data_IF_346652191678
#
_entry.id   IF_346652191678
#
_cell.length_a   1.000
_cell.length_b   1.000
_cell.length_c   1.000
_cell.angle_alpha   90.00
_cell.angle_beta   90.00
_cell.angle_gamma   90.00
#
_symmetry.space_group_name_H-M   'P 1'
#
loop_
_entity.id
_entity.type
_entity.pdbx_description
1 polymer ?
#
# COMPACT_ATOMS: atom_id res chain seq x y z
N UNK A 1 -6.41 -2.16 27.23
CA UNK A 1 -6.94 -2.61 25.95
C UNK A 1 -6.97 -3.76 25.28
N UNK A 2 -7.94 -3.98 25.33
CA UNK A 2 -8.02 -5.48 24.72
C UNK A 2 -8.09 -6.03 23.07
N UNK A 3 -7.91 -6.96 22.65
CA UNK A 3 -7.71 -7.30 21.63
C UNK A 3 -8.77 -6.23 20.22
N UNK A 4 -7.98 -5.78 19.75
CA UNK A 4 -9.83 -5.13 18.76
C UNK A 4 -9.95 -5.84 17.75
N UNK A 5 -11.26 -6.71 17.31
CA UNK A 5 -11.38 -7.32 16.47
C UNK A 5 -12.54 -7.21 15.42
N UNK A 6 -11.94 -6.75 13.84
CA UNK A 6 -12.49 -5.81 13.24
C UNK A 6 -13.03 -6.44 11.89
N UNK A 7 -13.50 -6.00 11.29
CA UNK A 7 -13.67 -5.73 9.62
C UNK A 7 -14.46 -4.58 9.31
N UNK A 8 -13.75 -4.92 7.56
CA UNK A 8 -14.39 -3.54 7.36
C UNK A 8 -15.59 -3.65 6.90
N UNK A 9 -16.05 -2.40 7.36
CA UNK A 9 -17.82 -2.15 7.68
C UNK A 9 -18.48 -1.11 6.42
N UNK A 10 -19.11 -1.36 5.44
CA UNK A 10 -19.24 -0.73 4.14
C UNK A 10 -21.30 -0.36 4.48
N UNK A 11 -21.28 0.57 5.35
CA UNK A 11 -23.04 0.54 5.49
C UNK A 11 -23.40 1.40 5.01
N UNK A 12 -22.75 2.54 4.13
CA UNK A 12 -23.76 3.23 2.94
C UNK A 12 -23.66 2.60 1.65
N UNK A 13 -23.67 1.18 1.39
CA UNK A 13 -23.44 0.12 0.06
C UNK A 13 -25.33 -0.21 0.77
N UNK A 14 -25.65 -0.41 1.62
CA UNK A 14 -26.63 -1.17 2.15
C UNK A 14 -28.18 -0.32 2.40
N UNK A 15 -28.99 -0.71 1.80
CA UNK A 15 -30.51 0.35 3.04
C UNK A 15 -30.25 0.35 4.23
N UNK A 16 -30.99 1.18 4.67
CA UNK A 16 -30.70 1.60 6.32
C UNK A 16 -31.52 0.40 7.22
N UNK A 17 -32.26 -0.05 7.10
CA UNK A 17 -32.94 -1.33 7.35
C UNK A 17 -31.73 -2.37 8.01
N UNK A 18 -30.80 -2.59 7.07
CA UNK A 18 -30.05 -3.32 7.76
C UNK A 18 -28.77 -3.10 7.92
N UNK A 19 -28.75 -1.77 8.84
CA UNK A 19 -27.66 -1.13 9.36
C UNK A 19 -28.16 -1.36 11.03
N UNK A 20 -29.72 -1.85 11.18
CA UNK A 20 -30.07 -1.72 13.03
C UNK A 20 -29.94 -3.28 12.71
N UNK A 21 -30.28 -4.21 11.67
CA UNK A 21 -29.31 -5.78 11.74
C UNK A 21 -27.91 -6.14 12.28
N UNK A 22 -27.13 -5.19 11.51
CA UNK A 22 -25.82 -5.69 11.33
C UNK A 22 -25.78 -5.11 12.88
N UNK A 23 -25.82 -4.27 13.81
CA UNK A 23 -25.91 -3.88 15.05
C UNK A 23 -25.74 -4.80 16.18
N UNK A 24 -27.05 -5.53 16.02
CA UNK A 24 -27.28 -6.72 16.46
C UNK A 24 -26.17 -7.89 16.16
N UNK A 25 -26.25 -8.04 15.04
CA UNK A 25 -25.31 -9.00 14.74
C UNK A 25 -23.56 -9.02 15.19
N UNK A 26 -23.27 -7.46 15.38
CA UNK A 26 -21.52 -7.04 15.98
C UNK A 26 -22.06 -7.07 16.86
N UNK A 27 -22.95 -7.03 17.82
CA UNK A 27 -22.81 -7.56 19.11
C UNK A 27 -22.89 -9.67 19.65
N UNK A 28 -23.26 -9.77 18.88
CA UNK A 28 -23.83 -11.48 18.83
C UNK A 28 -22.37 -11.96 18.47
N UNK A 29 -21.77 -11.77 17.62
CA UNK A 29 -20.26 -11.97 16.72
C UNK A 29 -19.01 -11.23 17.68
N UNK A 30 -20.20 -10.59 18.67
CA UNK A 30 -18.23 -9.79 19.78
C UNK A 30 -17.27 -9.14 18.78
N UNK A 31 -17.86 -8.57 17.95
CA UNK A 31 -17.21 -7.57 17.58
C UNK A 31 -16.78 -6.11 17.98
N UNK A 32 -15.74 -5.49 18.15
CA UNK A 32 -15.69 -4.09 19.36
C UNK A 32 -15.04 -3.02 18.34
N UNK A 33 -14.81 -3.41 17.15
CA UNK A 33 -14.23 -2.48 16.70
C UNK A 33 -14.43 -2.52 14.87
N UNK A 34 -14.82 -1.47 14.03
CA UNK A 34 -15.37 -1.46 13.18
C UNK A 34 -13.92 -0.44 12.38
N UNK A 35 -13.94 -1.16 10.89
CA UNK A 35 -13.07 -0.04 9.70
C UNK A 35 -14.09 0.67 8.83
N UNK A 36 -14.86 1.73 8.98
CA UNK A 36 -15.32 3.02 8.18
C UNK A 36 -15.05 3.76 6.83
N UNK A 37 -16.15 3.91 5.94
CA UNK A 37 -15.50 5.23 5.00
C UNK A 37 -14.42 4.61 3.98
N UNK A 38 -14.37 3.18 3.82
CA UNK A 38 -12.99 3.16 2.75
C UNK A 38 -13.09 3.45 1.59
N UNK A 39 -14.53 2.94 0.71
CA UNK A 39 -14.36 3.93 -0.16
C UNK A 39 -15.67 5.07 -0.51
N UNK A 40 -15.54 5.39 0.44
CA UNK A 40 -17.19 6.43 0.25
C UNK A 40 -16.89 8.04 -0.47
N UNK A 41 -15.66 8.50 -1.22
CA UNK A 41 -15.32 9.74 -1.67
C UNK A 41 -16.51 10.47 -2.12
N UNK A 42 -17.09 9.26 -2.96
CA UNK A 42 -18.26 10.12 -4.05
C UNK A 42 -19.64 10.56 -3.53
N UNK A 43 -19.67 9.47 -2.11
CA UNK A 43 -21.01 9.81 -1.49
C UNK A 43 -20.34 11.40 -0.96
N UNK A 44 -19.10 11.44 0.37
CA UNK A 44 -19.15 12.77 0.58
C UNK A 44 -18.26 14.26 -0.05
N UNK A 45 -18.32 13.33 -1.29
CA UNK A 45 -17.72 14.66 -2.16
C UNK A 45 -19.14 15.06 -3.39
N UNK A 46 -19.87 15.00 -3.92
CA UNK A 46 -21.08 14.83 -4.64
C UNK A 46 -20.04 16.07 -5.84
N UNK A 47 -19.79 16.90 -5.82
CA UNK A 47 -18.79 17.48 -7.05
C UNK A 47 -17.69 18.76 -6.25
N UNK A 48 -17.37 19.12 -7.20
CA UNK A 48 -15.74 19.80 -6.87
C UNK A 48 -15.82 20.67 -5.22
N UNK A 49 -17.18 21.52 -5.46
CA UNK A 49 -17.17 22.29 -3.96
C UNK A 49 -18.36 21.97 -3.36
N UNK A 50 -18.60 20.68 -3.58
CA UNK A 50 -20.26 20.03 -2.87
C UNK A 50 -19.77 18.79 -1.53
N UNK A 51 -19.88 18.81 -0.23
CA UNK A 51 -19.32 18.06 0.62
C UNK A 51 -20.74 17.64 1.40
N UNK A 52 -20.62 16.20 1.80
CA UNK A 52 -21.86 15.72 2.75
C UNK A 52 -21.54 14.75 3.54
N UNK A 53 -21.69 14.92 4.65
CA UNK A 53 -20.91 14.32 5.96
C UNK A 53 -22.02 13.36 6.75
N UNK A 54 -23.72 13.64 6.68
CA UNK A 54 -24.49 13.62 7.32
C UNK A 54 -24.59 12.07 7.29
N UNK A 55 -24.43 10.97 6.48
CA UNK A 55 -24.73 10.08 6.66
C UNK A 55 -22.90 9.17 7.44
N UNK A 56 -22.39 9.38 7.31
CA UNK A 56 -21.27 9.07 7.95
C UNK A 56 -21.24 9.51 9.12
N UNK A 57 -21.84 10.71 9.41
CA UNK A 57 -21.72 11.09 11.37
C UNK A 57 -22.70 10.36 11.88
N UNK A 58 -23.83 9.87 10.93
CA UNK A 58 -24.90 8.76 11.60
C UNK A 58 -24.22 7.65 11.91
N UNK A 59 -23.56 7.06 11.25
CA UNK A 59 -22.67 5.76 10.90
C UNK A 59 -21.58 6.17 12.33
N UNK A 60 -20.71 6.86 12.66
CA UNK A 60 -19.89 7.25 13.67
C UNK A 60 -20.76 7.23 14.81
N UNK A 61 -21.79 7.84 14.88
CA UNK A 61 -22.80 8.08 16.01
C UNK A 61 -23.12 7.06 16.34
N UNK A 62 -24.10 5.74 15.68
CA UNK A 62 -24.30 5.01 15.95
C UNK A 62 -23.09 3.83 17.19
N UNK A 63 -21.59 3.65 15.84
CA UNK A 63 -20.58 2.80 16.88
C UNK A 63 -20.48 3.33 17.67
N UNK A 64 -20.19 4.88 18.27
CA UNK A 64 -19.76 5.51 19.21
C UNK A 64 -20.97 5.25 20.25
N UNK A 65 -21.88 5.52 20.12
CA UNK A 65 -22.87 4.44 20.87
C UNK A 65 -23.20 3.16 21.75
N UNK A 66 -22.70 2.20 20.78
CA UNK A 66 -22.64 0.97 20.51
C UNK A 66 -21.54 0.75 21.81
N UNK A 67 -20.75 1.66 21.82
CA UNK A 67 -19.40 1.50 22.46
C UNK A 67 -18.21 0.75 21.96
N UNK A 68 -18.17 0.75 20.14
CA UNK A 68 -17.42 0.39 19.13
C UNK A 68 -15.98 0.98 19.64
N UNK A 69 -15.01 0.57 19.07
CA UNK A 69 -13.62 0.93 18.25
C UNK A 69 -14.15 1.62 17.30
N UNK A 70 -13.35 2.91 15.97
CA UNK A 70 -13.47 3.13 14.83
C UNK A 70 -12.13 3.64 14.42
N UNK A 71 -12.44 2.94 12.95
CA UNK A 71 -11.01 2.79 12.59
C UNK A 71 -11.33 3.72 10.81
N UNK A 72 -10.75 4.96 11.26
CA UNK A 72 -11.71 5.93 10.00
C UNK A 72 -10.90 5.86 8.88
N UNK A 73 -11.43 5.40 7.61
CA UNK A 73 -10.33 5.13 6.50
C UNK A 73 -10.77 6.77 5.58
N UNK A 74 -10.20 7.24 4.87
CA UNK A 74 -9.49 8.08 4.18
C UNK A 74 -10.26 8.19 2.82
N UNK A 75 -10.88 7.34 2.24
CA UNK A 75 -11.70 6.54 1.04
C UNK A 75 -11.12 7.41 -0.16
N UNK A 76 -9.72 7.63 0.16
CA UNK A 76 -8.90 7.91 -1.55
C UNK A 76 -8.68 6.81 -2.26
N UNK A 77 -8.97 5.60 -1.91
CA UNK A 77 -8.78 4.62 -2.86
C UNK A 77 -9.20 4.55 -3.74
N UNK A 78 -10.78 5.18 -4.23
CA UNK A 78 -11.61 5.30 -5.48
C UNK A 78 -12.03 6.65 -5.81
N UNK A 79 -11.72 6.83 -6.55
CA UNK A 79 -11.92 8.29 -7.09
C UNK A 79 -12.99 8.83 -7.76
N UNK A 80 -13.80 9.56 -7.45
CA UNK A 80 -15.20 9.97 -7.91
C UNK A 80 -15.15 10.61 -9.29
N UNK A 81 -16.51 9.81 -9.80
CA UNK A 81 -16.99 10.11 -11.52
C UNK A 81 -16.68 11.60 -11.83
N UNK A 82 -17.16 12.37 -11.07
CA UNK A 82 -16.66 13.78 -10.98
C UNK A 82 -15.62 14.15 -11.91
N UNK A 83 -14.58 13.73 -10.50
CA UNK A 83 -12.97 14.11 -10.72
C UNK A 83 -12.47 13.61 -11.98
N UNK A 84 -12.46 12.30 -12.25
CA UNK A 84 -12.52 11.95 -13.44
C UNK A 84 -12.66 12.28 -14.75
N UNK A 85 -14.02 12.93 -14.62
CA UNK A 85 -14.26 13.16 -15.65
C UNK A 85 -13.88 15.01 -16.02
N UNK A 86 -13.31 15.75 -15.11
CA UNK A 86 -12.93 16.84 -15.11
C UNK A 86 -11.71 17.03 -15.50
N UNK A 87 -10.91 16.12 -14.76
CA UNK A 87 -9.18 16.06 -14.50
C UNK A 87 -8.66 14.05 -14.91
N UNK A 88 -9.12 14.31 -16.65
CA UNK A 88 -8.78 13.03 -16.87
C UNK A 88 -7.32 12.53 -16.32
N UNK A 89 -6.32 13.24 -16.17
CA UNK A 89 -4.83 13.14 -15.72
C UNK A 89 -5.10 12.47 -14.15
N UNK A 90 -6.05 12.15 -13.52
CA UNK A 90 -5.99 11.52 -12.47
C UNK A 90 -6.08 9.82 -12.62
N UNK A 91 -6.51 9.50 -13.66
CA UNK A 91 -6.51 8.48 -14.11
C UNK A 91 -5.32 7.75 -14.42
N UNK A 92 -4.93 6.43 -14.09
CA UNK A 92 -3.67 5.71 -14.76
C UNK A 92 -3.73 5.69 -16.06
N UNK A 93 -2.71 5.40 -16.74
CA UNK A 93 -2.09 5.15 -17.80
C UNK A 93 -1.28 3.21 -17.47
N UNK A 94 -1.43 2.39 -18.51
CA UNK A 94 -0.62 1.26 -18.27
C UNK A 94 0.09 1.08 -18.77
N UNK A 95 1.23 0.04 -18.70
CA UNK A 95 2.13 -0.57 -19.39
C UNK A 95 1.94 -0.61 -21.25
N UNK A 96 0.95 -0.83 -21.55
CA UNK A 96 0.66 -0.78 -22.98
C UNK A 96 0.39 0.19 -23.76
N UNK A 97 0.89 1.60 -22.88
CA UNK A 97 0.16 3.00 -22.95
C UNK A 97 -1.38 3.00 -23.14
N UNK A 98 -2.72 2.58 -22.44
CA UNK A 98 -3.79 2.67 -22.82
C UNK A 98 -4.16 3.26 -21.16
N UNK A 99 -4.99 4.88 -21.50
CA UNK A 99 -5.45 5.39 -20.48
C UNK A 99 -6.52 4.91 -19.65
N UNK A 100 -6.69 4.74 -18.26
CA UNK A 100 -7.59 3.97 -17.91
C UNK A 100 -8.70 4.87 -17.76
N UNK A 101 -10.28 4.41 -17.69
CA UNK A 101 -11.22 5.12 -17.57
C UNK A 101 -12.06 4.89 -16.27
N UNK A 102 -12.80 6.00 -15.70
CA UNK A 102 -13.07 5.84 -14.97
C UNK A 102 -14.05 4.30 -14.50
N UNK A 103 -14.47 3.36 -12.88
CA UNK A 103 -15.12 2.56 -12.74
C UNK A 103 -14.55 1.17 -11.83
N UNK A 104 -13.21 1.46 -11.92
CA UNK A 104 -12.39 0.60 -11.05
C UNK A 104 -11.51 1.16 -9.59
N UNK A 105 -11.59 0.45 -8.38
CA UNK A 105 -10.70 1.28 -7.83
C UNK A 105 -9.44 0.88 -7.78
N UNK A 106 -8.26 1.60 -6.95
CA UNK A 106 -7.13 2.12 -7.23
C UNK A 106 -6.87 2.66 -9.17
N UNK A 107 -7.46 3.37 -9.36
CA UNK A 107 -7.29 4.04 -10.81
C UNK A 107 -6.78 5.27 -10.95
N UNK A 108 -6.27 5.62 -9.65
CA UNK A 108 -5.42 7.24 -9.73
C UNK A 108 -4.24 6.60 -9.99
N UNK A 109 -3.61 8.14 -10.62
CA UNK A 109 -2.11 8.09 -10.32
C UNK A 109 -1.37 8.97 -9.59
N UNK A 110 -0.54 8.13 -9.28
CA UNK A 110 0.08 8.48 -8.04
C UNK A 110 0.91 9.63 -7.52
N UNK A 111 0.77 9.92 -9.16
CA UNK A 111 1.77 11.30 -9.11
C UNK A 111 1.17 12.67 -9.65
N UNK A 112 -0.50 12.14 -9.68
CA UNK A 112 -1.09 13.52 -10.15
C UNK A 112 -1.16 14.65 -9.12
N UNK A 113 -0.81 16.05 -9.63
CA UNK A 113 -1.19 16.87 -8.53
C UNK A 113 -2.30 17.14 -8.10
N UNK A 114 -3.20 16.89 -9.07
CA UNK A 114 -4.73 17.18 -9.10
C UNK A 114 -5.45 15.84 -7.75
N UNK A 115 -5.35 14.89 -8.19
CA UNK A 115 -5.59 13.47 -7.40
C UNK A 115 -4.78 13.99 -6.08
N UNK A 116 -3.68 14.41 -6.04
CA UNK A 116 -3.07 14.38 -4.80
C UNK A 116 -3.83 16.16 -3.63
N UNK A 117 -4.03 17.17 -4.16
CA UNK A 117 -4.61 18.14 -4.00
C UNK A 117 -6.27 17.64 -3.57
N UNK A 118 -7.28 17.00 -3.80
CA UNK A 118 -8.48 16.65 -3.94
C UNK A 118 -8.66 15.70 -2.79
N UNK A 119 -7.77 14.43 -2.58
CA UNK A 119 -7.17 13.79 -1.48
C UNK A 119 -6.95 14.49 -0.66
N UNK A 120 -5.80 15.30 -1.12
CA UNK A 120 -5.48 16.28 1.34
C UNK A 120 -6.91 16.91 1.05
N UNK A 121 -7.56 17.68 0.18
CA UNK A 121 -8.79 18.30 1.09
C UNK A 121 -9.51 17.33 1.36
N UNK A 122 -9.71 15.93 1.06
CA UNK A 122 -11.09 15.27 1.47
C UNK A 122 -10.26 15.14 3.16
N UNK A 123 -9.27 14.66 3.11
CA UNK A 123 -8.39 14.13 4.20
C UNK A 123 -8.07 15.25 5.47
N UNK A 124 -8.11 16.62 5.30
CA UNK A 124 -7.89 17.53 6.09
C UNK A 124 -9.71 17.76 6.38
N UNK A 125 -10.72 17.38 5.62
CA UNK A 125 -12.25 18.20 5.76
C UNK A 125 -12.50 16.75 7.08
N UNK A 126 -12.19 15.40 7.15
CA UNK A 126 -12.58 14.64 7.62
C UNK A 126 -11.65 14.77 9.22
N UNK A 127 -10.16 14.89 9.14
CA UNK A 127 -9.75 15.74 10.32
C UNK A 127 -9.67 16.46 10.96
N UNK A 128 -10.48 17.35 10.35
CA UNK A 128 -11.00 18.79 11.24
C UNK A 128 -12.56 17.79 11.98
N UNK A 129 -13.32 17.53 11.34
CA UNK A 129 -14.94 17.09 11.17
C UNK A 129 -14.47 16.22 12.47
N UNK A 130 -13.47 15.17 12.69
CA UNK A 130 -13.66 14.13 13.78
C UNK A 130 -12.32 14.15 14.67
N UNK A 131 -12.00 15.32 15.02
CA UNK A 131 -10.49 15.63 15.38
C UNK A 131 -10.85 14.73 16.89
N UNK A 132 -12.44 15.19 17.51
CA UNK A 132 -12.62 15.24 19.15
C UNK A 132 -13.41 13.63 19.60
N UNK A 133 -13.20 13.40 17.97
CA UNK A 133 -14.38 11.93 18.60
C UNK A 133 -13.25 10.44 19.37
N UNK A 134 -13.77 10.50 20.38
CA UNK A 134 -13.03 9.59 20.70
C UNK A 134 -13.03 8.18 20.26
N UNK A 135 -14.31 7.47 19.96
CA UNK A 135 -14.48 6.27 19.23
C UNK A 135 -13.44 6.13 18.46
N UNK A 136 -12.89 6.91 17.54
CA UNK A 136 -11.78 6.94 16.65
C UNK A 136 -10.79 6.83 17.15
N UNK A 137 -9.92 5.13 17.10
CA UNK A 137 -8.61 5.10 17.52
C UNK A 137 -7.54 4.83 16.47
N UNK A 138 -7.68 4.93 15.56
CA UNK A 138 -6.65 4.86 13.98
C UNK A 138 -7.39 5.46 12.77
N UNK A 139 -6.48 5.54 12.34
CA UNK A 139 -6.81 6.43 10.85
C UNK A 139 -6.36 5.37 10.06
N UNK A 140 -7.04 4.78 8.70
CA UNK A 140 -6.78 3.86 7.61
C UNK A 140 -6.87 5.27 6.60
N UNK A 141 -5.40 5.06 6.27
CA UNK A 141 -5.04 6.20 4.90
C UNK A 141 -4.95 5.17 3.79
N UNK A 142 -5.69 5.42 2.86
CA UNK A 142 -6.13 4.65 1.49
C UNK A 142 -6.80 3.55 1.87
N UNK A 143 -6.14 2.57 0.95
CA UNK A 143 -6.57 1.05 1.47
C UNK A 143 -5.32 0.50 0.38
N UNK A 144 -5.12 -0.73 0.40
CA UNK A 144 -4.60 -1.77 -0.27
C UNK A 144 -3.38 -0.79 -1.19
N UNK A 145 -2.74 0.06 -1.25
CA UNK A 145 -1.77 0.75 -2.01
C UNK A 145 -0.71 0.15 -2.85
N UNK A 146 -1.97 -0.28 -4.68
CA UNK A 146 -1.04 -1.25 -5.29
C UNK A 146 -1.29 -0.52 -6.80
N UNK A 147 -0.31 -1.52 -7.79
CA UNK A 147 -0.52 -0.93 -9.39
C UNK A 147 0.36 0.36 -9.53
N UNK A 148 0.84 0.31 -11.21
CA UNK A 148 1.39 0.83 -11.46
C UNK A 148 1.12 1.86 -12.25
N UNK A 149 1.67 2.91 -12.43
CA UNK A 149 1.23 4.32 -13.62
C UNK A 149 2.07 4.60 -14.67
N UNK A 150 1.87 4.47 -15.51
CA UNK A 150 2.67 5.02 -16.84
C UNK A 150 2.35 5.98 -17.36
N UNK A 151 1.72 7.42 -16.95
CA UNK A 151 1.35 8.28 -17.38
C UNK A 151 2.60 9.55 -17.56
N UNK A 152 1.83 10.54 -18.39
CA UNK A 152 3.36 11.92 -18.10
C UNK A 152 3.06 12.19 -16.91
N UNK A 153 2.01 12.74 -16.02
CA UNK A 153 2.62 12.77 -14.24
C UNK A 153 4.01 11.84 -13.60
N UNK A 154 3.89 10.46 -14.21
CA UNK A 154 4.61 9.73 -13.80
C UNK A 154 6.24 10.04 -14.52
N UNK A 155 6.11 10.04 -15.80
CA UNK A 155 7.64 10.17 -16.53
C UNK A 155 8.14 11.91 -15.44
N UNK A 156 7.12 12.76 -15.56
CA UNK A 156 8.14 14.17 -14.78
C UNK A 156 8.86 13.55 -13.52
N UNK A 157 8.24 12.83 -13.08
CA UNK A 157 8.09 12.61 -11.24
C UNK A 157 9.36 12.13 -11.07
N UNK A 158 9.23 10.35 -12.35
CA UNK A 158 10.45 9.82 -11.97
C UNK A 158 11.91 10.15 -12.81
N UNK A 159 12.07 11.43 -13.24
CA UNK A 159 12.88 12.14 -13.73
C UNK A 159 13.75 13.01 -12.80
N UNK A 160 12.54 13.27 -12.26
CA UNK A 160 12.78 14.40 -10.57
C UNK A 160 13.61 13.52 -9.61
N UNK A 161 13.13 11.71 -9.34
CA UNK A 161 13.44 10.77 -8.25
C UNK A 161 14.98 10.32 -8.79
N UNK A 162 15.38 10.58 -10.50
CA UNK A 162 16.27 10.12 -10.90
C UNK A 162 17.36 10.49 -10.53
N UNK A 163 16.91 12.18 -10.81
CA UNK A 163 18.24 13.50 -10.52
C UNK A 163 18.76 12.98 -8.89
N UNK A 164 17.14 12.92 -8.34
CA UNK A 164 17.56 13.14 -6.86
C UNK A 164 18.68 12.01 -6.12
N UNK A 165 18.63 10.50 -6.82
CA UNK A 165 19.04 9.43 -6.91
C UNK A 165 21.00 9.57 -7.37
N UNK A 166 20.90 10.00 -8.48
CA UNK A 166 21.82 9.42 -9.23
C UNK A 166 22.95 10.76 -9.24
N UNK A 167 22.26 12.07 -9.58
CA UNK A 167 22.82 13.92 -8.88
C UNK A 167 23.22 14.18 -10.42
N UNK A 168 23.83 13.06 -11.70
CA UNK A 168 24.31 13.56 -12.58
C UNK A 168 23.64 12.29 -14.01
N UNK A 169 23.94 12.71 -15.29
CA UNK A 169 23.68 11.76 -15.92
C UNK A 169 24.63 10.89 -16.49
N UNK A 170 25.79 10.82 -16.21
CA UNK A 170 26.96 10.20 -16.15
C UNK A 170 26.66 9.33 -15.18
N UNK A 171 26.67 9.24 -13.92
CA UNK A 171 25.96 8.39 -12.85
C UNK A 171 25.12 7.64 -13.26
N UNK A 172 24.18 8.09 -13.81
CA UNK A 172 23.05 7.45 -14.38
C UNK A 172 23.14 6.05 -15.02
N UNK A 173 24.04 6.47 -16.38
CA UNK A 173 24.98 6.00 -17.31
C UNK A 173 25.18 4.72 -17.24
N UNK A 174 26.80 5.33 -15.57
CA UNK A 174 27.42 3.95 -15.59
C UNK A 174 26.77 3.41 -14.35
N UNK A 175 25.15 3.34 -13.65
CA UNK A 175 24.73 2.73 -12.62
C UNK A 175 23.62 1.94 -13.81
N UNK A 176 23.65 1.97 -14.84
CA UNK A 176 22.35 1.43 -15.39
C UNK A 176 23.69 0.69 -16.74
N UNK A 177 24.53 0.81 -16.87
CA UNK A 177 25.39 0.02 -17.71
C UNK A 177 24.88 -0.15 -19.37
N UNK A 178 23.84 0.74 -19.60
CA UNK A 178 23.68 1.29 -21.50
C UNK A 178 24.54 1.08 -21.98
N UNK A 179 25.59 1.25 -22.03
CA UNK A 179 26.65 1.43 -23.19
C UNK A 179 26.41 -0.44 -24.12
N UNK A 180 25.33 -1.01 -24.11
CA UNK A 180 24.69 -2.09 -24.53
C UNK A 180 23.89 -1.70 -25.50
N UNK A 181 24.05 -1.51 -26.85
CA UNK A 181 23.17 -0.90 -27.97
C UNK A 181 23.68 0.29 -28.22
N UNK A 182 24.28 1.46 -27.24
CA UNK A 182 24.58 2.40 -27.33
C UNK A 182 23.55 3.20 -26.77
N UNK A 183 22.80 2.59 -25.85
CA UNK A 183 21.62 3.58 -25.47
C UNK A 183 21.72 4.62 -24.34
N UNK A 184 22.85 5.27 -24.57
CA UNK A 184 23.20 6.55 -23.73
C UNK A 184 22.54 7.51 -23.56
N UNK A 185 22.31 8.14 -22.35
CA UNK A 185 21.32 9.45 -22.25
C UNK A 185 22.48 10.53 -21.93
N UNK A 186 22.02 11.62 -22.59
CA UNK A 186 22.92 13.03 -23.00
C UNK A 186 22.05 14.23 -21.96
N UNK A 187 20.59 14.10 -21.81
CA UNK A 187 19.67 14.67 -20.88
C UNK A 187 19.02 13.73 -19.87
N UNK A 188 18.25 14.33 -19.29
CA UNK A 188 17.29 13.93 -18.10
C UNK A 188 15.86 13.66 -19.09
N UNK A 189 15.99 14.74 -20.02
CA UNK A 189 14.64 14.23 -20.35
C UNK A 189 14.54 13.83 -21.84
N UNK A 190 15.47 12.77 -22.45
CA UNK A 190 15.40 11.70 -23.34
C UNK A 190 14.85 10.63 -22.55
N UNK A 191 14.88 10.19 -20.98
CA UNK A 191 14.55 9.58 -20.20
C UNK A 191 13.02 8.70 -20.56
N UNK A 192 12.42 7.82 -20.97
CA UNK A 192 10.74 7.76 -20.87
C UNK A 192 10.59 6.89 -19.38
N UNK A 193 9.32 6.98 -19.70
CA UNK A 193 9.09 5.71 -18.66
C UNK A 193 9.41 4.00 -19.62
N UNK A 194 9.56 3.57 -18.97
CA UNK A 194 9.24 1.71 -19.49
C UNK A 194 7.74 1.74 -19.87
N UNK A 195 8.22 0.72 -20.98
CA UNK A 195 6.65 0.41 -21.90
C UNK A 195 6.58 -0.32 -23.06
N UNK A 196 5.71 -1.14 -23.41
CA UNK A 196 5.17 -2.18 -24.04
C UNK A 196 6.09 -1.70 -25.48
N UNK A 197 5.93 -0.49 -25.82
CA UNK A 197 6.59 -0.02 -27.38
C UNK A 197 7.71 0.24 -27.79
N UNK A 198 8.62 0.17 -26.71
CA UNK A 198 9.97 0.61 -26.68
C UNK A 198 10.49 -0.83 -26.34
N UNK A 199 10.18 -1.53 -25.50
CA UNK A 199 10.29 -3.00 -24.96
C UNK A 199 10.61 -4.07 -25.31
N UNK A 200 9.66 -4.27 -26.22
CA UNK A 200 9.23 -5.47 -26.79
C UNK A 200 8.52 -6.29 -25.98
N UNK A 201 8.35 -7.51 -25.43
CA UNK A 201 7.70 -8.76 -25.42
C UNK A 201 6.92 -8.23 -23.60
N UNK A 202 6.21 -8.46 -22.89
CA UNK A 202 5.46 -7.90 -21.78
C UNK A 202 7.07 -8.28 -20.36
N UNK A 203 7.21 -7.81 -19.51
CA UNK A 203 8.50 -8.47 -18.57
C UNK A 203 9.99 -8.50 -19.34
N UNK A 204 10.32 -8.20 -20.39
CA UNK A 204 11.77 -9.02 -20.72
C UNK A 204 11.99 -7.42 -21.58
N UNK A 205 12.61 -6.57 -20.77
CA UNK A 205 13.63 -5.16 -21.37
C UNK A 205 14.83 -5.42 -21.41
N UNK A 206 15.35 -4.73 -22.56
CA UNK A 206 16.99 -4.76 -22.64
C UNK A 206 17.49 -3.99 -22.02
N UNK A 207 16.35 -3.10 -21.41
CA UNK A 207 17.25 -1.89 -20.29
C UNK A 207 16.84 -2.34 -18.59
N UNK A 208 16.98 -3.64 -18.38
CA UNK A 208 16.61 -4.17 -16.62
C UNK A 208 16.65 -3.32 -15.81
N UNK A 209 17.86 -2.04 -15.80
CA UNK A 209 17.84 -1.16 -15.04
C UNK A 209 16.89 -0.10 -14.71
N UNK A 210 16.42 0.83 -16.03
CA UNK A 210 15.13 1.48 -16.04
C UNK A 210 13.96 0.67 -15.03
N UNK A 211 13.61 -0.46 -15.46
CA UNK A 211 12.32 -1.18 -15.22
C UNK A 211 12.38 -1.51 -13.79
N UNK A 212 14.30 -1.64 -12.33
CA UNK A 212 13.89 -2.24 -11.58
C UNK A 212 14.02 -0.45 -10.86
N UNK A 213 14.62 0.50 -10.96
CA UNK A 213 14.29 1.86 -10.33
C UNK A 213 13.13 2.44 -11.04
N UNK A 214 11.96 2.74 -11.98
CA UNK A 214 10.79 2.41 -12.20
C UNK A 214 9.81 1.42 -11.14
N UNK A 215 10.46 0.74 -10.33
CA UNK A 215 9.54 -0.70 -9.72
C UNK A 215 9.61 0.63 -8.16
N UNK A 216 11.51 0.53 -7.81
CA UNK A 216 11.61 1.53 -6.89
C UNK A 216 10.66 2.96 -6.20
N UNK A 217 11.23 3.80 -7.80
CA UNK A 217 9.95 4.92 -7.93
C UNK A 217 8.37 4.65 -7.76
N UNK A 218 7.86 3.80 -8.13
CA UNK A 218 6.47 3.45 -7.86
C UNK A 218 5.93 3.15 -6.38
N UNK A 219 6.73 2.55 -5.76
CA UNK A 219 6.84 2.30 -4.52
C UNK A 219 6.67 3.31 -3.71
N UNK A 220 8.18 4.22 -4.14
CA UNK A 220 8.14 5.46 -3.28
C UNK A 220 6.74 6.68 -3.75
N UNK A 221 6.39 6.31 -4.63
CA UNK A 221 5.44 7.38 -5.08
C UNK A 221 4.07 6.27 -4.15
N UNK A 222 3.80 5.40 -3.74
CA UNK A 222 2.90 4.88 -3.25
C UNK A 222 3.05 5.36 -1.86
N UNK A 223 3.96 5.32 -1.21
CA UNK A 223 4.42 5.53 0.33
C UNK A 223 4.50 7.10 0.36
N UNK A 224 4.46 7.84 -0.61
CA UNK A 224 4.36 8.99 -0.60
C UNK A 224 3.05 9.82 -0.53
N UNK A 225 1.94 9.29 -1.09
CA UNK A 225 0.89 9.23 -1.34
C UNK A 225 0.34 8.84 0.46
N UNK A 226 0.52 8.14 0.67
CA UNK A 226 0.43 7.61 2.48
C UNK A 226 1.16 8.54 3.29
N UNK A 227 2.05 9.04 3.09
CA UNK A 227 2.90 10.05 3.91
C UNK A 227 2.02 11.57 4.04
N UNK A 228 2.16 12.10 2.75
CA UNK A 228 1.12 13.25 2.65
C UNK A 228 -0.52 13.65 3.73
N UNK A 229 -1.38 11.90 3.34
CA UNK A 229 -2.40 12.21 4.11
C UNK A 229 -2.02 11.74 5.65
N UNK A 230 -1.18 10.70 5.68
CA UNK A 230 -0.74 10.69 7.62
C UNK A 230 -0.48 12.13 7.65
N UNK A 231 0.52 13.09 7.38
CA UNK A 231 0.57 14.65 7.59
C UNK A 231 -0.32 15.14 7.60
N UNK A 232 -0.85 15.58 7.01
CA UNK A 232 -2.26 16.25 7.58
C UNK A 232 -3.34 15.33 8.36
N UNK A 233 -3.16 14.52 8.93
CA UNK A 233 -4.10 13.87 9.64
C UNK A 233 -3.30 14.38 11.33
N UNK A 234 -2.01 13.93 11.35
CA UNK A 234 -1.33 14.44 12.55
C UNK A 234 -0.75 16.06 12.17
N UNK A 235 -0.99 16.47 11.25
CA UNK A 235 -1.09 17.99 11.34
C UNK A 235 -2.65 18.73 12.58
N UNK A 236 -3.39 17.96 12.21
CA UNK A 236 -4.74 18.10 12.35
C UNK A 236 -4.71 17.26 14.17
N UNK A 237 -4.59 16.58 14.17
CA UNK A 237 -4.16 15.31 15.11
C UNK A 237 -3.25 14.74 15.79
N UNK A 238 -2.38 15.55 16.74
CA UNK A 238 -0.88 15.14 16.49
C UNK A 238 -0.40 13.72 17.04
N UNK A 239 -1.53 13.00 18.03
CA UNK A 239 -1.19 11.88 17.95
C UNK A 239 -2.03 10.61 17.63
N UNK A 240 -2.02 11.29 16.35
CA UNK A 240 -2.81 10.17 15.68
C UNK A 240 -2.22 8.52 15.38
N UNK A 241 -3.24 7.95 15.57
CA UNK A 241 -2.49 6.47 15.26
C UNK A 241 -2.80 6.30 13.30
N UNK A 242 -1.90 5.90 12.49
CA UNK A 242 -2.11 5.69 11.46
C UNK A 242 -1.46 4.38 10.92
N UNK A 243 -2.78 4.22 10.03
CA UNK A 243 -2.74 2.33 9.16
C UNK A 243 -2.93 2.38 8.15
N UNK A 244 -2.43 1.80 7.40
CA UNK A 244 -3.19 0.87 5.92
C UNK A 244 -2.98 -0.50 6.12
N UNK A 245 -4.11 -1.30 5.42
CA UNK A 245 -3.76 -2.45 4.98
C UNK A 245 -3.10 -3.10 3.69
N UNK A 246 -2.50 -3.72 3.76
CA UNK A 246 -1.99 -4.89 2.34
C UNK A 246 -2.75 -5.65 2.22
N UNK A 247 -2.59 -5.92 0.35
CA UNK A 247 -3.31 -7.08 -0.19
C UNK A 247 -2.67 -8.48 0.22
N UNK A 248 -4.08 -9.23 0.80
CA UNK A 248 -3.85 -10.58 0.56
C UNK A 248 -4.70 -11.53 0.88
N UNK A 249 -4.16 -12.57 0.70
CA UNK A 249 -5.67 -13.39 0.62
C UNK A 249 -6.16 -14.23 1.54
N UNK A 250 -7.01 -14.30 2.19
CA UNK A 250 -7.54 -15.05 3.47
C UNK A 250 -8.32 -15.98 2.86
N UNK A 251 -8.11 -17.13 3.50
CA UNK A 251 -9.35 -18.12 3.33
C UNK A 251 -10.63 -17.58 4.28
N UNK A 252 -11.73 -18.19 3.88
CA UNK A 252 -13.41 -18.03 4.45
C UNK A 252 -12.81 -18.61 6.08
N UNK A 253 -13.17 -17.94 6.81
CA UNK A 253 -13.03 -18.18 8.34
C UNK A 253 -13.84 -18.29 9.12
N UNK A 254 -14.49 -18.82 9.68
CA UNK A 254 -15.45 -19.01 10.58
C UNK A 254 -15.31 -17.47 11.78
N UNK A 255 -15.65 -16.41 11.19
CA UNK A 255 -15.81 -15.22 12.54
C UNK A 255 -16.17 -15.66 13.96
N UNK A 256 -17.17 -16.44 13.86
CA UNK A 256 -17.86 -16.35 15.50
C UNK A 256 -17.18 -17.54 16.20
N UNK A 257 -16.53 -18.12 15.76
CA UNK A 257 -15.42 -19.15 16.32
C UNK A 257 -14.52 -18.38 16.61
N UNK A 258 -13.97 -17.40 15.78
CA UNK A 258 -12.46 -16.63 16.08
C UNK A 258 -12.96 -15.61 16.97
N UNK A 259 -13.89 -14.97 16.38
CA UNK A 259 -13.78 -14.02 17.68
C UNK A 259 -13.81 -14.66 19.45
N UNK A 260 -15.03 -16.02 19.67
CA UNK A 260 -14.82 -16.14 20.89
C UNK A 260 -13.43 -16.61 21.39
N UNK A 261 -12.52 -17.50 20.66
CA UNK A 261 -11.34 -17.68 20.69
C UNK A 261 -10.72 -16.34 21.15
N UNK A 262 -10.55 -15.37 20.30
CA UNK A 262 -9.56 -13.86 20.31
C UNK A 262 -10.12 -13.21 21.79
N UNK A 263 -11.45 -13.19 22.01
CA UNK A 263 -11.71 -12.84 23.34
C UNK A 263 -11.04 -14.11 24.82
N UNK A 264 -11.43 -15.10 24.52
CA UNK A 264 -10.99 -15.99 25.62
C UNK A 264 -8.92 -16.04 25.65
N UNK A 265 -8.41 -15.96 24.56
CA UNK A 265 -6.60 -15.80 24.99
C UNK A 265 -6.23 -14.61 24.60
N UNK A 266 -7.20 -13.21 24.52
CA UNK A 266 -6.54 -11.67 24.19
C UNK A 266 -6.13 -11.08 25.35
N UNK A 267 -6.14 -11.69 26.78
CA UNK A 267 -5.54 -11.19 27.85
C UNK A 267 -3.98 -11.69 28.40
N UNK A 268 -4.08 -13.06 27.71
CA UNK A 268 -3.06 -13.93 27.59
C UNK A 268 -1.87 -13.43 26.82
N UNK A 269 -2.31 -12.35 25.89
CA UNK A 269 -1.39 -12.75 24.40
C UNK A 269 -1.36 -11.22 23.73
N UNK A 270 -2.26 -10.11 24.34
CA UNK A 270 -2.02 -8.65 24.45
C UNK A 270 0.03 -8.36 24.96
N UNK A 271 -0.04 -7.80 23.92
CA UNK A 271 1.68 -7.14 24.71
C UNK A 271 2.93 -8.53 24.68
N UNK A 272 2.11 -9.78 24.25
CA UNK A 272 3.25 -10.51 24.24
C UNK A 272 4.46 -10.23 22.49
N UNK A 273 5.04 -10.59 22.67
CA UNK A 273 5.97 -10.67 20.98
C UNK A 273 6.42 -11.93 21.15
N UNK A 274 6.57 -12.59 19.22
CA UNK A 274 7.55 -13.46 19.09
C UNK A 274 9.23 -13.35 18.60
N UNK A 275 9.84 -13.65 19.02
CA UNK A 275 10.85 -14.04 19.09
C UNK A 275 11.85 -14.79 18.07
N UNK A 276 11.88 -14.06 16.69
CA UNK A 276 12.56 -14.71 15.90
C UNK A 276 14.13 -15.78 16.11
N UNK A 277 14.37 -17.26 16.33
CA UNK A 277 15.42 -17.92 16.03
C UNK A 277 16.07 -17.68 15.01
N UNK A 278 15.85 -17.49 13.62
CA UNK A 278 15.92 -17.55 12.69
C UNK A 278 15.64 -16.34 12.01
N UNK A 279 16.63 -15.99 11.03
CA UNK A 279 16.60 -14.63 9.85
C UNK A 279 16.37 -15.18 8.91
N UNK A 280 15.40 -15.18 7.89
CA UNK A 280 15.69 -14.79 6.71
C UNK A 280 15.21 -13.82 5.79
N UNK A 281 16.37 -13.60 5.10
CA UNK A 281 16.36 -12.06 4.22
C UNK A 281 16.06 -12.21 3.43
N UNK A 282 15.11 -10.44 3.07
CA UNK A 282 14.38 -10.52 2.16
C UNK A 282 14.38 -9.50 1.15
N UNK A 283 14.81 -9.80 -0.02
CA UNK A 283 15.25 -8.59 -0.66
C UNK A 283 14.26 -8.47 -2.07
N UNK A 284 13.76 -6.83 -2.13
CA UNK A 284 12.84 -6.42 -3.11
C UNK A 284 13.34 -6.15 -4.45
N UNK A 285 14.66 -6.06 -4.15
CA UNK A 285 15.82 -5.56 -5.71
C UNK A 285 16.03 -6.77 -5.81
N UNK A 286 16.01 -8.01 -5.82
CA UNK A 286 16.28 -9.78 -6.16
C UNK A 286 14.83 -9.75 -6.64
N UNK A 287 13.82 -9.43 -5.59
CA UNK A 287 12.62 -10.04 -5.92
C UNK A 287 12.41 -9.10 -7.68
N UNK A 288 12.51 -8.02 -7.94
CA UNK A 288 11.97 -7.07 -8.97
C UNK A 288 12.83 -7.22 -10.19
N UNK A 289 14.56 -7.91 -9.98
CA UNK A 289 15.15 -8.08 -11.03
C UNK A 289 14.86 -9.33 -11.66
N UNK A 290 14.28 -10.53 -10.52
CA UNK A 290 14.57 -11.86 -11.08
C UNK A 290 12.89 -11.83 -12.17
N UNK A 291 12.21 -11.28 -11.95
CA UNK A 291 10.64 -10.69 -12.82
C UNK A 291 11.27 -10.48 -14.12
N UNK A 292 12.64 -9.76 -14.34
CA UNK A 292 12.92 -9.33 -15.64
C UNK A 292 13.76 -10.23 -16.41
N UNK A 293 14.31 -11.39 -15.44
CA UNK A 293 15.77 -11.62 -16.22
C UNK A 293 15.14 -12.74 -17.55
N UNK A 294 16.06 -12.52 -18.38
CA UNK A 294 16.17 -13.43 -19.28
C UNK A 294 16.46 -14.67 -19.48
N UNK A 295 17.87 -14.74 -18.63
CA UNK A 295 19.42 -15.77 -18.74
C UNK A 295 18.30 -16.80 -17.91
N UNK A 296 19.69 -17.61 -17.62
CA UNK A 296 19.01 -19.14 -17.42
C UNK A 296 18.54 -19.69 -15.70
N UNK A 297 18.49 -17.80 -15.11
CA UNK A 297 17.78 -17.86 -14.19
C UNK A 297 16.00 -16.81 -14.46
N UNK A 298 15.56 -17.45 -15.56
CA UNK A 298 14.41 -16.54 -16.01
C UNK A 298 13.10 -17.36 -15.43
N UNK A 299 13.16 -18.55 -14.92
CA UNK A 299 12.18 -19.59 -14.59
C UNK A 299 11.77 -19.42 -12.94
N UNK A 300 13.48 -19.05 -12.21
CA UNK A 300 13.62 -18.66 -10.68
C UNK A 300 12.42 -17.94 -10.15
N UNK A 301 11.77 -18.27 -9.01
CA UNK A 301 11.05 -17.81 -8.55
C UNK A 301 11.11 -17.43 -7.27
N UNK A 302 10.90 -15.81 -6.89
CA UNK A 302 11.70 -15.11 -5.46
C UNK A 302 10.88 -15.58 -4.69
N UNK A 303 9.88 -15.49 -4.57
CA UNK A 303 8.70 -15.72 -3.61
C UNK A 303 8.52 -17.66 -3.17
N UNK A 304 8.67 -18.12 -4.28
CA UNK A 304 8.44 -19.64 -3.54
C UNK A 304 9.79 -20.33 -2.82
N UNK A 305 10.78 -19.78 -3.83
CA UNK A 305 11.91 -20.14 -2.83
C UNK A 305 12.20 -19.80 -1.42
N UNK A 306 11.69 -18.73 -1.58
CA UNK A 306 11.68 -18.11 0.02
C UNK A 306 11.22 -18.93 1.26
N UNK A 307 9.34 -18.84 0.62
CA UNK A 307 8.79 -19.69 0.80
C UNK A 307 9.15 -21.34 1.34
N UNK A 308 9.78 -22.13 0.33
CA UNK A 308 10.41 -23.16 0.59
C UNK A 308 11.52 -23.62 2.38
N UNK A 309 12.16 -22.33 2.01
CA UNK A 309 13.11 -22.11 3.55
C UNK A 309 11.90 -21.79 4.51
N UNK A 310 10.48 -20.73 4.46
CA UNK A 310 10.16 -20.83 5.60
C UNK A 310 9.21 -21.98 6.05
N UNK A 311 8.79 -23.00 4.70
CA UNK A 311 8.00 -23.94 5.05
C UNK A 311 8.41 -24.82 5.81
N UNK A 312 9.76 -24.81 5.61
CA UNK A 312 10.93 -26.11 6.40
C UNK A 312 11.00 -26.03 7.97
N UNK A 313 11.17 -24.58 8.23
CA UNK A 313 11.34 -23.56 9.50
C UNK A 313 9.92 -24.08 10.25
N UNK A 314 8.67 -23.09 9.39
CA UNK A 314 7.13 -23.37 9.84
C UNK A 314 6.87 -24.71 10.76
N UNK A 315 7.26 -25.76 9.88
CA UNK A 315 6.90 -26.94 9.99
C UNK A 315 7.53 -27.88 11.36
N UNK A 316 8.96 -27.40 11.80
CA UNK A 316 9.40 -27.85 13.27
C UNK A 316 9.08 -26.91 13.97
N UNK A 317 8.01 -25.36 14.10
CA UNK A 317 7.70 -24.93 15.04
C UNK A 317 8.56 -23.83 15.20
N UNK A 318 9.62 -23.46 14.44
CA UNK A 318 11.02 -22.52 14.52
C UNK A 318 10.33 -20.55 14.30
N UNK A 319 10.13 -20.26 15.05
CA UNK A 319 10.12 -18.59 15.01
C UNK A 319 11.22 -18.22 13.74
N UNK A 320 10.56 -17.87 12.54
CA UNK A 320 11.09 -16.81 12.10
C UNK A 320 11.22 -15.09 11.72
N UNK A 321 12.20 -14.70 11.85
CA UNK A 321 11.86 -13.21 11.21
C UNK A 321 11.97 -13.23 9.94
N UNK A 322 11.19 -12.01 8.85
CA UNK A 322 11.95 -11.44 7.94
C UNK A 322 13.05 -10.21 7.99
N UNK A 323 14.08 -10.07 7.72
CA UNK A 323 14.64 -9.08 7.66
C UNK A 323 15.38 -8.32 5.94
N UNK A 324 15.32 -6.79 5.74
CA UNK A 324 16.16 -6.41 4.74
C UNK A 324 16.87 -6.89 4.26
N UNK A 325 17.75 -7.04 3.18
CA UNK A 325 18.88 -7.28 2.70
C UNK A 325 19.66 -6.10 3.58
N UNK A 326 19.78 -4.86 3.35
CA UNK A 326 20.23 -3.82 3.61
C UNK A 326 20.72 -3.52 5.23
N UNK A 327 19.97 -4.72 6.38
CA UNK A 327 20.14 -5.01 7.64
C UNK A 327 21.71 -4.94 7.88
N UNK A 328 21.86 -3.59 9.25
CA UNK A 328 23.32 -3.77 9.38
C UNK A 328 23.60 -5.14 10.31
N UNK A 329 24.99 -4.99 10.17
CA UNK A 329 25.58 -6.62 10.90
C UNK A 329 25.25 -6.42 12.11
N UNK A 330 25.09 -5.83 12.71
CA UNK A 330 24.34 -5.74 14.16
C UNK A 330 23.32 -6.43 14.65
N UNK A 331 22.47 -6.23 13.51
CA UNK A 331 20.83 -6.42 13.33
C UNK A 331 20.96 -8.35 12.47
N UNK A 332 21.87 -8.64 11.96
CA UNK A 332 22.24 -10.02 11.72
C UNK A 332 22.77 -10.66 12.37
N UNK A 333 23.27 -10.28 13.09
CA UNK A 333 24.23 -11.04 14.14
C UNK A 333 23.52 -11.38 15.74
N UNK A 334 22.34 -10.82 16.00
CA UNK A 334 21.57 -11.46 16.79
C UNK A 334 20.58 -12.17 16.77
N UNK A 335 20.63 -13.06 15.15
CA UNK A 335 20.51 -14.42 14.95
C UNK A 335 21.58 -15.57 14.98
N UNK A 336 21.20 -16.49 15.51
CA UNK A 336 22.06 -17.70 15.57
C UNK A 336 21.79 -18.28 14.04
N UNK A 337 21.48 -18.19 13.11
CA UNK A 337 21.22 -18.78 11.69
C UNK A 337 20.19 -17.52 10.86
N UNK A 338 20.87 -17.02 9.69
CA UNK A 338 20.39 -16.30 8.91
C UNK A 338 20.16 -16.87 7.50
N UNK A 339 19.45 -16.94 7.02
CA UNK A 339 19.07 -17.53 5.51
C UNK A 339 18.74 -16.82 4.20
N UNK A 340 19.92 -16.87 3.11
CA UNK A 340 19.17 -15.81 2.23
C UNK A 340 19.24 -16.60 1.23
N UNK A 341 17.77 -17.04 0.48
CA UNK A 341 17.42 -17.93 -0.01
C UNK A 341 17.43 -17.67 -1.37
N UNK A 342 17.50 -16.30 -1.95
CA UNK A 342 18.21 -15.89 -3.15
C UNK A 342 18.72 -14.37 -2.97
N UNK A 343 19.83 -14.30 -3.28
CA UNK A 343 20.02 -12.71 -3.04
C UNK A 343 20.60 -12.98 -4.71
N UNK A 344 19.82 -12.31 -5.56
CA UNK A 344 20.21 -11.95 -6.55
C UNK A 344 20.63 -10.74 -7.50
N UNK A 345 20.57 -10.06 -6.67
CA UNK A 345 21.42 -8.79 -6.53
C UNK A 345 21.31 -8.25 -5.02
N UNK A 346 22.64 -7.90 -5.45
CA UNK A 346 23.54 -7.48 -3.74
C UNK A 346 24.22 -6.32 -4.01
N UNK A 347 23.58 -4.62 -3.23
CA UNK A 347 24.11 -4.04 -3.43
C UNK A 347 25.03 -3.60 -1.93
N UNK A 348 26.37 -2.38 -2.24
CA UNK A 348 26.70 -2.26 -0.95
C UNK A 348 28.31 -3.15 -0.96
N UNK A 349 29.36 -2.59 -0.08
CA UNK A 349 30.48 -3.11 -0.05
C UNK A 349 30.26 -4.60 1.02
#
# INVERSE_FOLDING_TARGET
MGILFSGDYNPEQWPREVWDEDMELFRVASVNTVTINVFAWALLQKSENEYNFTELDEIVRRHAQAGHHIIMATSTSTVPAWLARKYPEVLRTDYHGVHKKFGKRHNFCPNSPVYRQYAGMLVQRLAVRYKNERAIKYWHIGNEFEGECYCENCERAFRIWLKEKYQTIEALNAAWDIAFWNHRFYDWDEIVLPNDLGDGEAGRAFMSAIKLDYARFNSDSQLACYKAERDIIRGTIPNAKCTTNLMGTYRTMDYFRWAREMKRIGDKTVGSTVRGQVAIVFDWDSYQALKMCIGPNKDLRYVPEVWRFYDALYRRHIPVDFIPADAGVDKLAAYPLVLCPVLYMVQGD
#
